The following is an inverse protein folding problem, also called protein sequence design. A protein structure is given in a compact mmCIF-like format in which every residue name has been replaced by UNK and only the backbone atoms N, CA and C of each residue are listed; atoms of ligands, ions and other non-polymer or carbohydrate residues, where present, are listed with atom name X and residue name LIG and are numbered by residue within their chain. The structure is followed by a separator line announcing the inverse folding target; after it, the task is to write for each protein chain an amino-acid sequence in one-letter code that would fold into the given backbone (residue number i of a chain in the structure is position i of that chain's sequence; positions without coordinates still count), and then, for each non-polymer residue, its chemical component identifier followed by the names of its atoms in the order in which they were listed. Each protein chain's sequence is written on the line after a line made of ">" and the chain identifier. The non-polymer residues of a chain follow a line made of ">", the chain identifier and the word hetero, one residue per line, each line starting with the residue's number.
data_IF_004493510637
#
_entry.id   IF_004493510637
#
_cell.length_a   1.000
_cell.length_b   1.000
_cell.length_c   1.000
_cell.angle_alpha   90.00
_cell.angle_beta   90.00
_cell.angle_gamma   90.00
#
_symmetry.space_group_name_H-M   'P 1'
#
loop_
_entity.id
_entity.type
_entity.pdbx_description
1 polymer ?
#
# COMPACT_ATOMS: atom_id res chain seq x y z
N UNK A 1 3.68 -26.17 23.14
CA UNK A 1 4.20 -24.90 22.67
C UNK A 1 3.36 -24.58 21.23
N UNK A 2 2.82 -23.22 21.29
CA UNK A 2 2.49 -22.75 19.64
C UNK A 2 3.51 -22.77 18.82
N UNK A 3 3.54 -23.59 18.01
CA UNK A 3 4.49 -23.39 16.58
C UNK A 3 4.37 -22.46 15.38
N UNK A 4 3.00 -22.19 15.62
CA UNK A 4 2.65 -20.98 14.37
C UNK A 4 2.92 -19.50 14.79
N UNK A 5 3.16 -18.86 13.21
CA UNK A 5 3.77 -17.38 13.37
C UNK A 5 2.71 -16.67 14.02
N UNK A 6 3.23 -15.55 14.19
CA UNK A 6 2.73 -14.43 15.37
C UNK A 6 1.19 -14.27 14.80
N UNK A 7 0.02 -13.90 15.60
CA UNK A 7 -1.06 -13.59 14.95
C UNK A 7 -0.96 -12.03 13.83
N UNK A 8 -1.58 -12.88 12.90
CA UNK A 8 -1.82 -11.82 11.85
C UNK A 8 -0.80 -11.60 11.14
N UNK A 9 0.64 -12.26 11.33
CA UNK A 9 2.16 -12.76 10.43
C UNK A 9 1.61 -13.92 9.83
N UNK A 10 2.37 -14.51 8.67
CA UNK A 10 2.40 -16.19 8.56
C UNK A 10 3.46 -16.15 7.95
N UNK A 11 4.25 -17.21 7.49
CA UNK A 11 5.30 -17.73 6.74
C UNK A 11 5.42 -17.99 5.38
N UNK A 12 6.13 -17.98 4.56
CA UNK A 12 6.20 -18.22 3.10
C UNK A 12 7.16 -18.83 2.92
N UNK A 13 6.59 -20.02 2.61
CA UNK A 13 7.19 -21.39 1.48
C UNK A 13 8.01 -21.26 0.12
N UNK A 14 9.36 -22.14 0.76
CA UNK A 14 10.10 -21.38 -0.98
C UNK A 14 8.99 -21.77 -2.41
N UNK A 15 7.84 -22.20 -2.38
CA UNK A 15 7.34 -21.84 -3.56
C UNK A 15 6.91 -20.83 -3.59
N UNK A 16 5.66 -20.52 -2.72
CA UNK A 16 5.70 -18.56 -2.02
C UNK A 16 6.39 -17.66 -2.30
N UNK A 17 7.63 -17.92 -1.75
CA UNK A 17 8.71 -17.09 -2.39
C UNK A 17 9.03 -16.38 -3.36
N UNK A 18 9.35 -18.01 -4.22
CA UNK A 18 9.95 -17.68 -5.56
C UNK A 18 8.83 -16.70 -6.48
N UNK A 19 7.62 -17.29 -6.46
CA UNK A 19 6.47 -16.57 -7.00
C UNK A 19 6.21 -14.87 -6.78
N UNK A 20 6.79 -14.59 -5.03
CA UNK A 20 6.66 -13.08 -4.51
C UNK A 20 7.56 -12.54 -5.58
N UNK A 21 9.14 -13.34 -5.39
CA UNK A 21 9.95 -12.85 -6.25
C UNK A 21 10.38 -12.29 -7.98
N UNK A 22 9.19 -13.45 -8.50
CA UNK A 22 9.13 -13.31 -10.04
C UNK A 22 8.18 -11.86 -9.91
N UNK A 23 7.49 -11.49 -9.45
CA UNK A 23 6.14 -10.57 -9.33
C UNK A 23 7.17 -9.39 -8.97
N UNK A 24 7.68 -9.36 -8.04
CA UNK A 24 8.72 -8.70 -7.40
C UNK A 24 9.81 -7.51 -8.90
N UNK A 25 9.91 -8.81 -9.35
CA UNK A 25 11.18 -8.46 -10.58
C UNK A 25 10.57 -7.83 -11.65
N UNK A 26 9.20 -8.45 -11.77
CA UNK A 26 8.30 -7.86 -13.18
C UNK A 26 8.12 -6.64 -12.39
N UNK A 27 7.66 -6.24 -11.40
CA UNK A 27 7.31 -4.45 -11.15
C UNK A 27 8.78 -3.55 -11.32
N UNK A 28 9.80 -3.79 -10.73
CA UNK A 28 11.02 -3.24 -10.97
C UNK A 28 11.37 -3.07 -11.98
N UNK A 29 11.83 -4.25 -12.60
CA UNK A 29 11.78 -3.83 -14.09
C UNK A 29 10.71 -3.06 -15.04
N UNK A 30 9.93 -3.10 -14.67
CA UNK A 30 8.78 -1.53 -15.04
C UNK A 30 8.91 -0.31 -14.50
N UNK A 31 9.61 0.13 -13.63
CA UNK A 31 9.96 0.60 -12.77
C UNK A 31 11.16 1.10 -13.63
N UNK A 32 11.99 0.54 -13.77
CA UNK A 32 13.18 0.85 -14.31
C UNK A 32 13.44 1.78 -15.72
N UNK A 33 12.16 1.06 -16.35
CA UNK A 33 11.88 1.82 -17.73
C UNK A 33 11.80 3.17 -17.54
N UNK A 34 10.76 3.49 -16.39
CA UNK A 34 10.52 4.45 -16.32
C UNK A 34 11.47 6.09 -15.64
N UNK A 35 13.04 5.03 -15.50
CA UNK A 35 13.53 5.99 -14.59
C UNK A 35 13.96 5.81 -13.34
N UNK A 36 12.67 5.58 -12.68
CA UNK A 36 12.66 4.89 -11.60
C UNK A 36 14.00 3.78 -10.44
N UNK A 37 15.02 4.60 -9.63
CA UNK A 37 15.82 3.99 -9.04
C UNK A 37 15.22 3.74 -7.68
N UNK A 38 16.32 2.28 -7.37
CA UNK A 38 15.75 1.27 -6.22
C UNK A 38 16.26 2.40 -5.37
N UNK A 39 15.70 2.21 -3.96
CA UNK A 39 15.32 2.50 -2.38
C UNK A 39 14.63 1.50 -1.78
N UNK A 40 16.15 1.35 -0.27
CA UNK A 40 15.73 0.97 0.89
C UNK A 40 16.18 1.40 1.90
N UNK A 41 15.03 1.66 3.06
CA UNK A 41 15.57 1.83 4.05
C UNK A 41 14.95 0.84 5.16
N UNK A 42 15.80 1.44 6.91
CA UNK A 42 16.05 0.27 7.28
C UNK A 42 14.31 -0.44 7.88
N UNK A 43 14.39 -1.44 8.47
CA UNK A 43 12.86 -1.95 8.95
C UNK A 43 12.73 -0.98 10.35
N UNK A 44 13.41 -0.81 11.20
CA UNK A 44 13.20 -0.03 12.47
C UNK A 44 13.71 0.86 12.19
N UNK A 45 12.75 2.15 12.65
CA UNK A 45 12.60 4.29 12.54
C UNK A 45 12.69 4.21 13.81
N UNK A 46 13.35 5.49 14.24
CA UNK A 46 13.26 5.72 15.85
C UNK A 46 11.76 6.38 15.50
N UNK A 47 10.92 6.43 16.70
CA UNK A 47 9.21 6.61 17.17
C UNK A 47 8.98 7.84 16.69
N UNK A 48 9.99 8.96 17.31
CA UNK A 48 9.84 10.24 16.66
C UNK A 48 9.24 10.46 15.72
N UNK A 49 10.50 9.88 14.35
CA UNK A 49 10.64 10.16 13.29
C UNK A 49 9.07 9.77 12.60
N UNK A 50 8.20 8.72 13.28
CA UNK A 50 6.97 7.68 12.71
C UNK A 50 6.21 8.61 12.91
N UNK A 51 6.12 9.20 14.45
CA UNK A 51 4.78 9.76 15.09
C UNK A 51 4.61 11.40 14.24
N UNK A 52 5.89 11.79 13.98
CA UNK A 52 5.58 13.26 13.69
C UNK A 52 4.29 13.32 12.57
N UNK A 53 3.84 12.73 11.59
CA UNK A 53 3.17 12.66 10.89
C UNK A 53 1.49 12.19 11.44
N UNK A 54 0.93 11.24 12.00
CA UNK A 54 0.08 10.78 12.24
C UNK A 54 -0.53 11.06 13.51
N UNK A 55 -0.24 11.69 14.79
CA UNK A 55 -0.65 11.66 16.33
C UNK A 55 -0.87 10.35 16.98
N UNK A 56 -1.85 10.77 17.32
CA UNK A 56 -2.20 9.29 18.21
C UNK A 56 -2.90 8.36 17.25
N UNK A 57 -3.11 8.28 16.45
CA UNK A 57 -3.73 7.62 15.61
C UNK A 57 -2.95 6.84 14.95
N UNK A 58 -1.67 7.53 14.29
CA UNK A 58 -0.17 6.73 14.35
C UNK A 58 0.48 5.63 15.75
N UNK A 59 0.32 6.21 16.75
CA UNK A 59 0.58 5.40 17.96
C UNK A 59 -0.36 4.17 17.89
N UNK A 60 -1.56 3.84 17.91
CA UNK A 60 -2.16 2.90 17.76
C UNK A 60 -1.68 1.77 16.65
N UNK A 61 -0.97 1.76 15.86
CA UNK A 61 -0.81 1.52 14.27
C UNK A 61 0.89 0.64 14.26
N UNK A 62 1.70 1.18 15.48
CA UNK A 62 3.13 1.26 15.64
C UNK A 62 3.15 0.07 16.27
N UNK A 63 4.42 -1.38 15.91
CA UNK A 63 4.84 -2.13 16.45
C UNK A 63 5.88 -1.40 17.17
N UNK A 64 6.06 -1.02 18.60
CA UNK A 64 7.00 -0.53 19.47
C UNK A 64 7.93 -1.20 19.89
N UNK A 65 9.32 -1.29 19.83
CA UNK A 65 10.36 -1.75 20.37
C UNK A 65 11.10 -1.43 21.58
N UNK A 66 10.96 -2.31 22.77
CA UNK A 66 10.99 -1.93 24.45
C UNK A 66 12.51 -1.66 24.49
N UNK A 67 12.97 -0.52 25.06
CA UNK A 67 14.07 -0.45 25.55
C UNK A 67 14.68 -1.49 26.23
N UNK A 68 16.09 -1.88 26.00
CA UNK A 68 16.75 -2.62 26.94
C UNK A 68 17.41 -2.36 28.18
N UNK A 69 17.95 -3.63 29.04
CA UNK A 69 18.83 -2.88 30.27
C UNK A 69 17.67 -2.15 31.60
N UNK A 70 18.07 -0.99 32.01
CA UNK A 70 17.58 -0.79 32.96
C UNK A 70 16.02 0.08 32.61
N UNK A 71 15.63 -0.03 31.39
CA UNK A 71 14.64 1.02 31.45
C UNK A 71 13.50 -0.57 30.77
N UNK A 72 13.72 -1.84 30.89
CA UNK A 72 13.40 -2.89 30.60
C UNK A 72 11.52 -3.18 30.74
N UNK A 73 11.86 -2.88 32.61
CA UNK A 73 10.68 -2.69 33.54
C UNK A 73 9.62 -1.89 33.20
N UNK A 74 9.85 -0.57 32.54
CA UNK A 74 9.42 1.02 32.68
C UNK A 74 8.69 0.83 31.47
N UNK A 75 8.32 -0.46 30.82
CA UNK A 75 7.71 -0.42 29.14
C UNK A 75 7.70 0.61 28.02
N UNK A 76 9.46 1.15 27.70
CA UNK A 76 9.47 2.93 27.77
C UNK A 76 10.24 2.04 26.20
N UNK A 77 9.69 2.63 24.59
CA UNK A 77 10.70 2.03 23.66
C UNK A 77 10.44 3.95 23.01
N UNK A 78 11.97 3.55 22.20
CA UNK A 78 12.68 4.72 21.52
C UNK A 78 12.39 4.07 19.90
N UNK A 79 12.34 3.05 19.64
CA UNK A 79 12.38 2.37 18.01
C UNK A 79 11.32 1.43 18.11
N UNK A 80 10.65 1.41 16.70
CA UNK A 80 9.18 0.72 15.92
C UNK A 80 9.83 0.54 14.70
N UNK A 81 9.18 -0.36 14.68
CA UNK A 81 9.06 -1.11 13.50
C UNK A 81 8.34 0.20 12.66
N UNK A 82 8.94 0.18 10.77
CA UNK A 82 7.94 0.82 10.00
C UNK A 82 6.82 0.31 9.59
N UNK A 83 5.82 1.16 9.40
CA UNK A 83 4.11 0.90 9.32
C UNK A 83 4.21 1.28 7.66
N UNK A 84 4.91 2.34 6.92
CA UNK A 84 4.72 2.66 5.24
C UNK A 84 6.08 3.03 5.03
N UNK A 85 6.21 3.20 3.99
CA UNK A 85 7.29 3.44 3.12
C UNK A 85 7.82 5.27 2.75
N UNK A 86 6.53 6.05 3.23
CA UNK A 86 6.72 7.55 2.62
C UNK A 86 7.29 7.71 3.92
N UNK A 87 7.18 7.60 5.20
CA UNK A 87 8.05 8.63 6.32
C UNK A 87 9.32 7.84 6.06
N UNK A 88 9.98 6.62 6.07
CA UNK A 88 11.41 6.51 6.15
C UNK A 88 11.72 6.78 4.71
N UNK A 89 10.84 7.57 3.46
CA UNK A 89 11.27 8.11 2.27
C UNK A 89 11.87 9.72 2.93
N UNK A 90 10.60 10.31 3.48
CA UNK A 90 10.13 12.21 3.91
C UNK A 90 11.92 11.56 5.08
N UNK A 91 12.38 11.07 5.57
CA UNK A 91 13.74 11.02 6.08
C UNK A 91 14.67 11.19 5.66
N UNK A 92 14.73 9.96 4.48
CA UNK A 92 16.04 10.06 3.58
C UNK A 92 15.86 11.24 3.06
N UNK A 93 15.06 11.96 2.27
CA UNK A 93 15.42 13.37 1.28
C UNK A 93 15.52 13.87 2.29
N UNK A 94 15.21 14.75 3.57
CA UNK A 94 15.84 15.37 4.79
C UNK A 94 17.23 15.07 4.62
N UNK A 95 17.62 14.16 5.39
CA UNK A 95 19.15 13.57 5.20
C UNK A 95 19.89 13.86 4.27
N UNK A 96 19.38 13.21 3.43
CA UNK A 96 20.34 13.25 1.66
C UNK A 96 20.17 14.21 1.01
N UNK A 97 19.16 14.89 1.33
CA UNK A 97 19.15 16.42 0.45
C UNK A 97 19.68 16.76 -0.66
N UNK A 98 21.62 16.71 0.20
CA UNK A 98 22.70 17.34 -1.15
C UNK A 98 22.97 16.28 -1.80
N UNK A 99 22.63 15.02 -1.78
CA UNK A 99 23.05 14.18 -2.80
C UNK A 99 22.45 13.77 -3.38
N UNK A 100 20.84 13.29 -3.60
CA UNK A 100 20.14 13.83 -4.00
C UNK A 100 20.23 13.97 -5.48
N UNK A 101 19.51 13.82 -6.46
CA UNK A 101 18.99 14.66 -7.54
C UNK A 101 17.59 15.67 -7.29
N UNK A 102 18.10 16.93 -8.07
CA UNK A 102 17.10 17.74 -7.89
C UNK A 102 15.68 17.17 -8.02
N UNK A 103 15.37 16.44 -9.51
CA UNK A 103 14.31 15.33 -9.54
C UNK A 103 14.54 14.19 -9.33
N UNK A 104 14.44 13.76 -7.71
CA UNK A 104 14.21 12.10 -7.37
C UNK A 104 13.20 11.29 -7.24
N UNK A 105 13.37 10.45 -8.65
CA UNK A 105 12.47 9.10 -8.92
C UNK A 105 12.58 7.87 -8.33
N UNK A 106 11.96 7.49 -7.25
CA UNK A 106 12.62 6.45 -6.64
C UNK A 106 11.40 5.42 -6.62
N UNK A 107 11.38 4.09 -6.24
CA UNK A 107 10.77 2.79 -6.07
C UNK A 107 11.07 2.20 -4.97
N UNK A 108 10.03 1.75 -4.44
CA UNK A 108 10.38 0.86 -2.98
C UNK A 108 9.75 -0.22 -2.97
N UNK A 109 10.09 -1.59 -2.88
CA UNK A 109 9.71 -2.80 -2.55
C UNK A 109 9.87 -3.58 -1.38
N UNK A 110 9.48 -3.33 0.12
CA UNK A 110 9.60 -3.96 1.22
C UNK A 110 9.04 -4.15 1.92
N UNK A 111 8.80 -5.27 3.15
CA UNK A 111 7.78 -5.28 4.42
C UNK A 111 7.41 -4.16 5.18
N UNK A 112 6.71 -3.80 5.37
CA UNK A 112 5.88 -2.96 6.91
C UNK A 112 4.86 -3.57 7.39
N UNK A 113 5.23 -2.97 8.53
CA UNK A 113 4.30 -4.34 9.81
C UNK A 113 3.50 -3.14 10.09
N UNK A 114 2.10 -3.69 10.44
CA UNK A 114 0.74 -2.62 11.27
C UNK A 114 0.22 -3.28 11.91
N UNK A 115 -0.16 -2.43 13.28
CA UNK A 115 -0.73 -3.42 14.72
C UNK A 115 -2.08 -3.62 14.79
N UNK A 116 -2.90 -3.63 13.26
CA UNK A 116 -3.63 -3.60 12.95
C UNK A 116 -4.66 -5.16 13.47
N UNK A 117 -5.94 -4.92 13.63
CA UNK A 117 -7.01 -5.91 13.68
C UNK A 117 -6.61 -7.31 12.57
N UNK A 118 -6.04 -8.28 12.51
CA UNK A 118 -6.17 -9.19 11.38
C UNK A 118 -7.60 -9.68 11.35
N UNK A 119 -7.60 -9.60 9.71
CA UNK A 119 -8.71 -9.89 8.80
C UNK A 119 -8.02 -10.99 7.87
N UNK A 120 -9.33 -11.90 7.12
CA UNK A 120 -9.15 -12.36 5.79
C UNK A 120 -8.70 -10.99 5.00
N UNK A 121 -7.36 -11.22 4.36
CA UNK A 121 -6.74 -10.65 3.36
C UNK A 121 -6.22 -9.64 3.86
N UNK A 122 -5.94 -8.74 5.33
CA UNK A 122 -5.72 -8.19 6.11
C UNK A 122 -4.65 -8.99 7.03
N UNK A 123 -3.23 -8.83 6.96
CA UNK A 123 -1.95 -9.59 7.47
C UNK A 123 -0.96 -8.01 8.22
N UNK A 124 -0.72 -8.01 9.68
CA UNK A 124 0.34 -7.29 10.47
C UNK A 124 1.44 -6.85 9.84
N UNK A 125 1.99 -8.03 8.54
CA UNK A 125 3.18 -8.04 8.36
C UNK A 125 2.56 -8.17 6.63
N UNK A 126 3.25 -7.39 5.56
CA UNK A 126 2.84 -7.05 4.36
C UNK A 126 3.89 -6.34 3.36
N UNK A 127 3.93 -6.67 2.13
CA UNK A 127 4.93 -6.02 1.09
C UNK A 127 4.12 -4.66 0.83
N UNK A 128 4.74 -3.81 0.47
CA UNK A 128 4.28 -2.42 -0.05
C UNK A 128 5.04 -1.95 -1.33
N UNK A 129 4.61 -1.88 -2.04
CA UNK A 129 5.51 -1.65 -3.62
C UNK A 129 4.89 0.04 -3.84
N UNK A 130 5.85 1.04 -3.64
CA UNK A 130 5.71 2.58 -3.74
C UNK A 130 6.61 2.71 -4.89
N UNK A 131 5.88 3.98 -5.07
CA UNK A 131 6.85 4.37 -6.32
C UNK A 131 6.23 6.35 -6.08
N UNK A 132 7.98 6.83 -5.87
CA UNK A 132 7.49 8.45 -6.34
C UNK A 132 8.21 9.24 -6.52
N UNK A 133 8.04 10.81 -7.24
CA UNK A 133 8.85 11.58 -8.13
C UNK A 133 8.72 12.68 -7.01
N UNK A 134 9.80 13.01 -6.77
CA UNK A 134 10.53 14.17 -5.97
C UNK A 134 11.26 15.13 -6.40
N UNK A 135 10.67 16.67 -6.12
CA UNK A 135 11.27 17.85 -6.61
C UNK A 135 10.75 18.54 -8.12
N UNK A 136 9.64 17.90 -8.52
CA UNK A 136 9.00 18.81 -9.27
C UNK A 136 7.36 18.94 -9.10
N UNK A 137 7.34 20.38 -9.23
CA UNK A 137 6.01 21.15 -9.24
C UNK A 137 4.94 20.67 -10.39
N UNK A 138 5.45 19.84 -11.67
CA UNK A 138 4.44 19.56 -12.30
C UNK A 138 3.79 18.15 -12.56
N UNK A 139 2.57 18.47 -12.59
CA UNK A 139 1.41 17.29 -12.63
C UNK A 139 1.67 16.25 -13.15
N UNK A 140 2.51 16.13 -13.82
CA UNK A 140 2.53 15.61 -15.55
C UNK A 140 3.48 14.12 -14.82
N UNK A 141 2.97 13.55 -13.99
CA UNK A 141 3.19 12.15 -13.22
C UNK A 141 2.76 11.59 -14.60
N UNK A 142 3.61 10.81 -15.04
CA UNK A 142 2.97 9.35 -16.22
C UNK A 142 1.57 9.08 -15.79
N UNK A 143 0.42 9.54 -15.72
CA UNK A 143 -0.50 9.12 -15.61
C UNK A 143 -0.98 7.76 -16.44
N UNK A 144 -1.21 6.76 -15.85
CA UNK A 144 -1.31 5.62 -16.93
C UNK A 144 -2.87 5.87 -17.39
N UNK A 145 -3.16 5.68 -18.29
CA UNK A 145 -4.75 5.93 -19.59
C UNK A 145 -5.27 4.98 -18.67
N UNK A 146 -6.60 5.74 -17.79
CA UNK A 146 -7.46 5.11 -17.18
C UNK A 146 -8.09 3.98 -18.40
N UNK A 147 -8.19 2.32 -18.36
CA UNK A 147 -8.76 1.45 -19.09
C UNK A 147 -8.15 0.82 -19.62
N UNK A 148 -6.79 1.07 -19.60
CA UNK A 148 -5.33 -0.24 -20.07
C UNK A 148 -5.39 -0.76 -18.80
N UNK A 149 -5.13 -2.10 -18.85
CA UNK A 149 -4.59 -2.83 -18.37
C UNK A 149 -3.06 -2.55 -17.99
N UNK A 150 -2.28 -1.58 -16.66
CA UNK A 150 -0.89 -1.48 -16.59
C UNK A 150 0.33 -2.29 -17.15
N UNK A 151 1.61 -1.74 -17.60
CA UNK A 151 2.55 -2.56 -18.12
C UNK A 151 2.73 -4.06 -17.62
N UNK A 152 2.43 -3.73 -15.54
CA UNK A 152 2.95 -5.42 -15.14
C UNK A 152 1.92 -6.25 -15.08
N UNK A 153 0.49 -5.60 -15.46
CA UNK A 153 -0.60 -6.85 -15.45
C UNK A 153 -0.31 -7.43 -16.77
N UNK A 154 -0.16 -6.63 -17.43
CA UNK A 154 0.35 -7.20 -18.69
C UNK A 154 1.14 -8.22 -18.90
N UNK A 155 2.33 -8.26 -18.39
CA UNK A 155 3.59 -8.80 -18.16
C UNK A 155 3.13 -10.40 -17.23
N UNK A 156 2.64 -10.23 -16.17
CA UNK A 156 2.08 -11.13 -15.22
C UNK A 156 1.12 -12.15 -15.84
N UNK A 157 0.37 -11.53 -16.83
CA UNK A 157 -0.48 -12.64 -17.40
C UNK A 157 -2.16 -12.46 -17.23
N UNK A 158 -2.59 -13.79 -17.41
CA UNK A 158 -4.07 -14.27 -16.20
C UNK A 158 -4.10 -14.74 -15.58
N UNK A 159 -3.91 -14.61 -13.95
CA UNK A 159 -3.58 -14.51 -12.90
C UNK A 159 -4.83 -16.44 -12.60
N UNK A 160 -3.77 -17.17 -12.64
CA UNK A 160 -4.93 -18.66 -13.18
C UNK A 160 -5.69 -18.78 -11.83
N UNK A 161 -7.00 -19.20 -11.97
CA UNK A 161 -8.08 -19.42 -11.45
C UNK A 161 -9.08 -18.18 -10.94
N UNK A 162 -8.77 -17.18 -11.57
CA UNK A 162 -10.07 -16.18 -11.73
C UNK A 162 -10.78 -16.57 -12.67
N UNK A 163 -11.96 -16.16 -12.86
CA UNK A 163 -13.21 -16.70 -13.84
C UNK A 163 -12.47 -15.38 -14.45
N UNK A 164 -12.73 -15.51 -16.32
CA UNK A 164 -12.68 -14.29 -16.73
C UNK A 164 -14.15 -13.99 -16.77
N UNK A 165 -13.85 -12.51 -16.22
CA UNK A 165 -15.19 -11.81 -16.47
C UNK A 165 -15.75 -12.00 -18.04
N UNK A 166 -16.33 -12.83 -17.96
CA UNK A 166 -17.58 -12.64 -19.38
C UNK A 166 -17.97 -11.49 -19.86
N UNK A 167 -17.79 -11.07 -20.54
CA UNK A 167 -18.24 -9.54 -21.38
C UNK A 167 -19.48 -10.10 -21.87
N UNK A 168 -20.33 -10.98 -21.00
CA UNK A 168 -21.85 -11.08 -21.16
C UNK A 168 -22.70 -9.94 -20.68
N UNK A 169 -22.83 -8.79 -22.15
CA UNK A 169 -23.77 -8.07 -22.57
C UNK A 169 -25.08 -7.21 -21.48
N UNK A 170 -24.59 -6.31 -21.16
CA UNK A 170 -26.12 -5.23 -20.45
C UNK A 170 -26.97 -6.04 -21.33
N UNK A 171 -27.55 -6.98 -20.68
CA UNK A 171 -28.86 -7.11 -21.00
C UNK A 171 -29.37 -5.49 -20.41
N UNK A 172 -30.20 -4.79 -21.37
CA UNK A 172 -30.69 -4.23 -21.37
C UNK A 172 -32.28 -3.95 -20.11
N UNK A 173 -32.34 -3.65 -18.90
CA UNK A 173 -33.34 -3.61 -17.70
C UNK A 173 -34.90 -3.07 -18.78
N UNK A 174 -35.34 -3.86 -19.40
CA UNK A 174 -36.61 -3.33 -20.15
C UNK A 174 -37.86 -2.59 -19.12
N UNK A 175 -37.27 -2.54 -17.84
CA UNK A 175 -38.41 -1.91 -16.68
C UNK A 175 -38.03 -0.87 -16.55
N UNK A 176 -37.29 0.32 -16.79
CA UNK A 176 -37.13 0.94 -16.48
C UNK A 176 -37.03 2.42 -17.68
N UNK A 177 -38.78 2.53 -18.25
CA UNK A 177 -39.33 3.65 -18.62
C UNK A 177 -38.95 5.06 -18.33
N UNK A 178 -38.52 6.07 -18.75
CA UNK A 178 -38.63 7.06 -17.99
C UNK A 178 -39.99 7.90 -19.10
N UNK A 179 -41.01 8.27 -17.73
CA UNK A 179 -41.78 8.85 -18.37
C UNK A 179 -42.98 8.75 -17.61
N UNK A 180 -43.91 8.79 -16.49
CA UNK A 180 -44.48 9.21 -15.39
C UNK A 180 -44.48 10.21 -14.51
N UNK A 181 -44.89 11.47 -14.84
CA UNK A 181 -46.05 12.85 -14.44
C UNK A 181 -46.36 12.30 -13.08
N UNK A 182 -46.13 12.75 -11.86
CA UNK A 182 -46.98 12.48 -10.45
C UNK A 182 -48.53 13.36 -10.66
N UNK A 183 -49.37 12.24 -10.91
CA UNK A 183 -50.80 12.83 -10.71
C UNK A 183 -50.88 13.83 -9.20
N UNK A 184 -51.13 14.93 -9.43
CA UNK A 184 -51.94 15.72 -8.43
C UNK A 184 -53.11 15.28 -7.61
N UNK A 185 -52.69 14.85 -6.44
CA UNK A 185 -54.44 14.52 -5.56
C UNK A 185 -55.12 15.77 -5.44
N UNK A 186 -56.32 16.24 -5.50
CA UNK A 186 -56.75 17.14 -4.99
C UNK A 186 -57.55 16.85 -3.48
N UNK A 187 -57.13 17.32 -2.95
CA UNK A 187 -57.92 17.07 -1.64
C UNK A 187 -59.01 17.91 -1.70
N UNK A 188 -59.96 16.90 -1.44
CA UNK A 188 -61.41 17.48 -1.57
C UNK A 188 -61.87 17.63 0.38
N UNK A 189 -62.55 18.77 0.49
CA UNK A 189 -62.88 19.60 1.98
C UNK A 189 -64.23 18.27 1.71
N UNK A 190 -64.31 18.25 3.17
CA UNK A 190 -65.52 18.11 4.00
C UNK A 190 -65.10 17.85 5.54
#
# INVERSE_FOLDING_TARGET
>A
MNTGPARGMRDFLPEDVRRRQYVIGVIADVYQKYGFEPLETPSVENIETLLGKYGEEGNKLIFKILKRGEHEASGQADLALRYDLTVPLARVVAEYRGQLPKFFKRYQIQPVWRADRPARGRFREFYQCDVDAIGSRSMVVPRHPRGDRGPVVRRLGPVPGRPRASSRTRRTCRRCRPGGRPRRRQRGRH
#
